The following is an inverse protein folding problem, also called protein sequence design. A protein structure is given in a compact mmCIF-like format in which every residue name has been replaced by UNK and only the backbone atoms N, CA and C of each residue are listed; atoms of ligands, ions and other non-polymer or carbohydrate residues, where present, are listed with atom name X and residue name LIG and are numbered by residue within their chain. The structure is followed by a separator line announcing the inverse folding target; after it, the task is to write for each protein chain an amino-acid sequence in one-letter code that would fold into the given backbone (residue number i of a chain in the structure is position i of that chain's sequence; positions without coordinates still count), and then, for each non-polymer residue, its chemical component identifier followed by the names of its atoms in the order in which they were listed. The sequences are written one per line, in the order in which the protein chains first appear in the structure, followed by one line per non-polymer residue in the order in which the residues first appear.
data_IF_169888188126
#
_entry.id   IF_169888188126
#
_cell.length_a   1.000
_cell.length_b   1.000
_cell.length_c   1.000
_cell.angle_alpha   90.00
_cell.angle_beta   90.00
_cell.angle_gamma   90.00
#
_symmetry.space_group_name_H-M   'P 1'
#
loop_
_entity.id
_entity.type
_entity.pdbx_description
1 polymer ?
#
# COMPACT_ATOMS: atom_id res chain seq x y z
N UNK A 1 10.98 25.92 14.28
CA UNK A 1 12.27 26.64 13.37
C UNK A 1 12.28 25.60 12.98
N UNK A 2 11.92 24.79 11.77
CA UNK A 2 12.67 23.81 10.88
C UNK A 2 13.86 24.19 10.32
N UNK A 3 15.25 24.40 10.31
CA UNK A 3 16.28 24.67 10.17
C UNK A 3 16.28 24.58 8.34
N UNK A 4 16.81 25.04 7.65
CA UNK A 4 16.89 25.34 6.05
C UNK A 4 17.99 25.00 6.00
N UNK A 5 18.77 23.74 6.79
CA UNK A 5 20.49 23.68 7.19
C UNK A 5 20.82 22.51 6.26
N UNK A 6 22.15 22.45 4.98
CA UNK A 6 22.12 21.76 4.25
C UNK A 6 23.36 21.05 5.04
N UNK A 7 23.55 19.79 5.54
CA UNK A 7 24.22 19.15 6.11
C UNK A 7 25.53 18.85 5.37
N UNK A 8 26.98 18.54 5.71
CA UNK A 8 27.68 17.83 5.33
C UNK A 8 27.54 16.41 4.66
N UNK A 9 27.06 15.74 4.98
CA UNK A 9 27.02 14.82 5.13
C UNK A 9 25.91 14.23 3.79
N UNK A 10 24.97 14.80 3.83
CA UNK A 10 23.80 15.16 2.87
C UNK A 10 24.43 16.04 1.43
N UNK A 11 25.02 16.06 1.61
CA UNK A 11 26.07 17.11 0.35
C UNK A 11 26.92 16.62 -0.32
N UNK A 12 27.60 15.60 0.75
CA UNK A 12 29.00 15.02 0.03
C UNK A 12 28.27 13.76 -0.60
N UNK A 13 27.43 12.88 0.22
CA UNK A 13 26.42 11.95 -0.64
C UNK A 13 25.99 12.01 -1.71
N UNK A 14 25.38 13.58 -2.35
CA UNK A 14 24.68 13.89 -3.02
C UNK A 14 25.86 13.73 -4.44
N UNK A 15 26.58 14.98 -3.79
CA UNK A 15 27.61 14.94 -4.94
C UNK A 15 28.63 13.85 -5.46
N UNK A 16 28.71 12.82 -4.51
CA UNK A 16 28.94 11.75 -4.96
C UNK A 16 28.89 10.60 -5.80
N UNK A 17 27.30 10.39 -5.75
CA UNK A 17 26.26 9.97 -6.08
C UNK A 17 26.22 10.60 -7.89
N UNK A 18 26.21 11.94 -7.96
CA UNK A 18 26.22 12.80 -9.44
C UNK A 18 27.72 12.39 -9.88
N UNK A 19 28.96 12.26 -8.84
CA UNK A 19 30.09 12.30 -9.71
C UNK A 19 30.10 10.59 -10.59
N UNK A 20 29.66 9.33 -9.29
CA UNK A 20 29.89 8.24 -9.96
C UNK A 20 28.57 8.08 -11.05
N UNK A 21 27.81 8.66 -11.63
CA UNK A 21 26.83 9.13 -12.40
C UNK A 21 27.70 9.67 -13.90
N UNK A 22 28.35 10.91 -13.70
CA UNK A 22 29.10 11.73 -14.37
C UNK A 22 30.03 10.58 -14.65
N UNK A 23 31.05 9.52 -14.10
CA UNK A 23 32.37 8.63 -14.08
C UNK A 23 31.67 7.63 -15.38
N UNK A 24 30.88 6.70 -14.85
CA UNK A 24 30.24 6.03 -15.49
C UNK A 24 29.42 6.79 -17.07
N UNK A 25 29.02 7.82 -17.24
CA UNK A 25 29.20 8.46 -18.51
C UNK A 25 29.84 8.26 -19.13
N UNK A 26 31.40 8.96 -19.12
CA UNK A 26 32.42 8.82 -19.52
C UNK A 26 33.01 7.62 -19.81
N UNK A 27 32.79 7.05 -18.63
CA UNK A 27 33.03 5.73 -19.31
C UNK A 27 32.35 5.02 -20.20
N UNK A 28 30.96 5.05 -19.89
CA UNK A 28 30.08 4.74 -21.64
C UNK A 28 30.81 4.99 -22.67
N UNK A 29 30.88 6.51 -22.81
CA UNK A 29 31.22 7.39 -23.74
C UNK A 29 32.77 6.94 -24.37
N UNK A 30 33.21 6.81 -23.52
CA UNK A 30 34.88 6.58 -24.46
C UNK A 30 35.05 4.71 -24.81
N UNK A 31 34.17 3.54 -24.72
CA UNK A 31 33.73 2.50 -24.88
C UNK A 31 32.88 2.37 -26.11
N UNK A 32 31.72 3.11 -25.96
CA UNK A 32 31.59 3.02 -27.49
C UNK A 32 31.53 4.20 -28.58
N UNK A 33 31.46 5.75 -27.67
CA UNK A 33 32.45 6.74 -28.65
C UNK A 33 33.36 6.14 -29.90
N UNK A 34 34.34 5.10 -29.09
CA UNK A 34 35.29 4.72 -30.18
C UNK A 34 34.83 3.82 -31.21
N UNK A 35 33.92 3.18 -30.84
CA UNK A 35 33.45 2.30 -31.99
C UNK A 35 33.26 2.92 -33.06
N UNK A 36 32.59 4.08 -33.31
CA UNK A 36 32.58 4.87 -34.50
C UNK A 36 33.38 5.24 -35.45
N UNK A 37 34.73 5.33 -34.68
CA UNK A 37 35.74 5.80 -35.41
C UNK A 37 37.06 5.11 -35.85
N UNK A 38 36.77 3.65 -35.62
CA UNK A 38 37.95 2.73 -35.58
C UNK A 38 37.55 0.85 -35.76
N UNK A 39 37.07 1.23 -37.11
CA UNK A 39 37.01 -0.08 -37.61
C UNK A 39 35.77 -1.10 -37.19
N UNK A 40 34.97 -0.84 -36.41
CA UNK A 40 33.63 -1.58 -35.51
C UNK A 40 34.17 -2.42 -34.36
N UNK A 41 35.39 -2.54 -33.97
CA UNK A 41 35.96 -3.09 -33.17
C UNK A 41 35.83 -2.17 -31.83
N UNK A 42 34.27 -2.48 -30.60
CA UNK A 42 34.63 -2.43 -29.28
C UNK A 42 36.11 -2.14 -28.54
N UNK A 43 36.73 -0.99 -27.85
CA UNK A 43 37.92 -1.73 -26.95
C UNK A 43 37.57 -2.62 -26.04
N UNK A 44 36.42 -2.57 -25.44
CA UNK A 44 35.99 -3.78 -24.54
C UNK A 44 35.08 -5.00 -25.18
N UNK A 45 35.22 -6.31 -24.58
CA UNK A 45 34.66 -7.44 -24.99
C UNK A 45 32.92 -7.26 -23.55
N UNK A 46 31.93 -7.79 -24.43
CA UNK A 46 30.88 -7.27 -23.99
C UNK A 46 30.65 -8.01 -22.65
N UNK A 47 31.58 -9.34 -22.27
CA UNK A 47 31.44 -9.74 -21.31
C UNK A 47 31.92 -8.59 -19.68
N UNK A 48 32.71 -8.12 -20.44
CA UNK A 48 34.27 -7.12 -19.60
C UNK A 48 33.43 -6.06 -19.25
N UNK A 49 32.39 -5.34 -20.75
CA UNK A 49 31.71 -4.30 -20.04
C UNK A 49 30.76 -4.14 -19.41
N UNK A 50 29.73 -5.84 -19.29
CA UNK A 50 28.96 -5.90 -18.31
C UNK A 50 29.35 -6.24 -16.96
N UNK A 51 30.36 -6.62 -16.75
CA UNK A 51 31.30 -6.70 -15.31
C UNK A 51 31.65 -4.73 -14.77
N UNK A 52 32.16 -4.58 -15.68
CA UNK A 52 32.22 -2.88 -15.31
C UNK A 52 30.93 -2.00 -14.99
N UNK A 53 29.85 -2.72 -15.91
CA UNK A 53 28.69 -1.61 -15.45
C UNK A 53 27.87 -2.38 -14.35
N UNK A 54 27.85 -3.45 -13.74
CA UNK A 54 27.81 -3.88 -12.84
C UNK A 54 28.37 -3.32 -11.56
N UNK A 55 29.93 -3.27 -11.85
CA UNK A 55 30.50 -2.60 -10.66
C UNK A 55 29.99 -1.23 -10.75
N UNK A 56 29.76 -0.21 -11.28
CA UNK A 56 29.17 1.12 -11.26
C UNK A 56 27.55 1.36 -10.62
N UNK A 57 27.19 -0.12 -11.25
CA UNK A 57 25.89 -0.02 -10.55
C UNK A 57 25.70 -0.21 -9.16
N UNK A 58 26.71 -1.15 -8.39
CA UNK A 58 26.80 -1.31 -7.68
C UNK A 58 27.34 -0.11 -6.16
N UNK A 59 28.23 0.85 -7.10
CA UNK A 59 28.91 1.97 -6.12
C UNK A 59 27.63 2.83 -6.50
N UNK A 60 26.87 3.40 -7.27
CA UNK A 60 25.73 4.01 -7.34
C UNK A 60 25.03 3.68 -6.07
N UNK A 61 24.28 2.54 -6.15
CA UNK A 61 23.14 1.70 -5.29
C UNK A 61 24.28 2.02 -3.99
N UNK A 62 24.72 2.19 -3.36
CA UNK A 62 25.69 2.19 -1.84
C UNK A 62 26.35 3.80 -2.41
N UNK A 63 25.99 5.18 -3.19
CA UNK A 63 26.11 6.27 -2.70
C UNK A 63 24.47 6.81 -3.04
N UNK A 64 23.60 6.19 -3.25
CA UNK A 64 22.31 6.29 -3.11
C UNK A 64 21.35 5.59 -1.92
N UNK A 65 22.34 4.75 -1.29
CA UNK A 65 21.63 4.80 0.44
C UNK A 65 22.59 5.32 1.29
N UNK A 66 23.61 5.80 1.18
CA UNK A 66 23.90 6.58 1.91
C UNK A 66 23.32 8.04 1.71
N UNK A 67 22.81 8.52 0.71
CA UNK A 67 22.24 9.99 0.59
C UNK A 67 20.62 9.34 1.29
N UNK A 68 19.89 8.29 0.97
CA UNK A 68 18.64 7.96 1.89
C UNK A 68 18.56 8.25 3.44
N UNK A 69 20.13 7.63 3.69
CA UNK A 69 20.51 7.27 5.31
C UNK A 69 21.04 8.77 5.72
N UNK A 70 21.47 9.69 4.77
CA UNK A 70 22.15 11.23 5.24
C UNK A 70 21.20 11.92 6.35
N UNK A 71 21.65 11.97 8.06
CA UNK A 71 21.05 13.23 8.20
C UNK A 71 19.88 12.47 8.95
N UNK A 72 19.96 10.74 9.41
CA UNK A 72 19.23 10.39 10.18
C UNK A 72 17.50 10.62 9.36
N UNK A 73 17.75 10.60 7.54
CA UNK A 73 16.20 11.08 7.13
C UNK A 73 15.57 9.65 7.40
N UNK A 74 16.14 8.27 6.88
CA UNK A 74 15.70 7.61 6.93
C UNK A 74 14.73 6.52 7.86
N UNK A 75 15.77 7.07 9.52
CA UNK A 75 14.87 6.56 10.66
C UNK A 75 13.99 7.70 10.69
N UNK A 76 13.84 8.60 10.75
CA UNK A 76 12.89 9.83 10.63
C UNK A 76 11.78 8.98 9.86
N UNK A 77 11.89 8.92 8.20
CA UNK A 77 11.04 8.19 7.23
C UNK A 77 10.37 7.02 8.06
N UNK A 78 10.89 6.12 8.60
CA UNK A 78 10.05 4.82 9.16
C UNK A 78 9.60 5.41 10.20
N UNK A 79 9.96 6.25 11.21
CA UNK A 79 9.11 6.37 12.54
C UNK A 79 8.03 6.77 11.95
N UNK A 80 7.73 7.97 11.02
CA UNK A 80 6.72 9.14 10.60
C UNK A 80 5.70 7.75 9.93
N UNK A 81 6.15 6.90 8.95
CA UNK A 81 5.38 5.87 7.93
C UNK A 81 4.26 5.24 9.32
N UNK A 82 5.30 4.98 10.52
CA UNK A 82 4.78 4.19 11.44
C UNK A 82 4.02 4.95 12.48
N UNK A 83 3.99 5.99 12.75
CA UNK A 83 2.89 7.21 13.27
C UNK A 83 1.58 7.49 12.54
N UNK A 84 2.08 7.06 10.93
CA UNK A 84 0.83 7.57 9.87
C UNK A 84 -0.06 6.05 9.53
N UNK A 85 0.64 4.89 9.92
CA UNK A 85 -0.35 3.73 9.71
C UNK A 85 -0.95 3.51 11.00
N UNK A 86 -0.04 3.87 12.42
CA UNK A 86 -1.17 3.69 13.35
C UNK A 86 -2.65 4.83 13.25
N UNK A 87 -2.01 5.75 13.35
CA UNK A 87 -3.52 6.66 12.69
C UNK A 87 -4.47 6.08 12.07
N UNK A 88 -4.12 5.76 10.81
CA UNK A 88 -5.12 4.55 9.90
C UNK A 88 -5.75 3.35 10.72
N UNK A 89 -4.73 2.68 11.36
CA UNK A 89 -5.42 1.57 12.00
C UNK A 89 -6.47 2.50 13.15
N UNK A 90 -5.86 3.20 14.04
CA UNK A 90 -7.18 4.03 14.99
C UNK A 90 -8.07 4.68 14.49
N UNK A 91 -8.27 4.80 12.89
CA UNK A 91 -9.60 5.72 12.27
C UNK A 91 -10.48 4.29 11.79
N UNK A 92 -9.44 3.03 11.49
CA UNK A 92 -10.48 2.34 11.16
C UNK A 92 -11.34 1.52 12.27
N UNK A 93 -10.46 1.31 13.46
CA UNK A 93 -11.01 1.10 14.38
C UNK A 93 -12.38 1.79 15.10
N UNK A 94 -12.17 2.94 14.85
CA UNK A 94 -13.31 3.86 15.18
C UNK A 94 -14.42 3.52 14.63
N UNK A 95 -14.19 3.48 13.25
CA UNK A 95 -15.24 3.55 12.06
C UNK A 95 -15.98 2.17 12.44
N UNK A 96 -15.10 1.05 12.40
CA UNK A 96 -15.83 0.14 12.58
C UNK A 96 -16.52 -0.66 13.87
N UNK A 97 -16.27 0.46 15.05
CA UNK A 97 -17.19 0.52 16.33
C UNK A 97 -17.79 1.38 16.52
N UNK A 98 -18.85 1.72 15.94
CA UNK A 98 -19.73 2.68 16.41
C UNK A 98 -20.41 2.51 18.00
N UNK A 99 -20.57 3.89 18.86
CA UNK A 99 -21.50 3.27 20.09
C UNK A 99 -22.50 3.04 20.20
N UNK A 100 -23.83 3.04 19.16
CA UNK A 100 -24.92 2.45 19.00
C UNK A 100 -25.13 1.84 17.24
N UNK A 101 -24.68 0.44 17.42
CA UNK A 101 -24.81 0.04 15.93
C UNK A 101 -26.41 0.12 15.18
N UNK A 102 -27.49 0.43 15.94
CA UNK A 102 -28.61 0.37 15.50
C UNK A 102 -28.84 1.12 14.28
N UNK A 103 -28.15 2.33 15.03
CA UNK A 103 -28.48 3.87 14.52
C UNK A 103 -27.26 4.31 13.02
N UNK A 104 -25.91 3.20 13.58
CA UNK A 104 -24.48 3.79 12.77
C UNK A 104 -25.18 3.16 10.86
N UNK A 105 -24.13 3.86 10.35
CA UNK A 105 -24.36 3.72 9.06
C UNK A 105 -23.69 2.83 8.42
N UNK A 106 -24.14 1.90 7.92
CA UNK A 106 -23.59 0.75 7.45
C UNK A 106 -22.95 0.33 5.65
N UNK A 107 -22.02 -0.23 5.43
CA UNK A 107 -21.77 -0.85 3.98
C UNK A 107 -22.41 -1.97 4.15
N UNK A 108 -22.94 -2.98 3.66
CA UNK A 108 -22.40 -4.54 3.81
C UNK A 108 -22.19 -5.00 2.40
N UNK A 109 -21.01 -5.67 2.55
CA UNK A 109 -20.30 -6.69 1.52
C UNK A 109 -20.35 -8.04 1.43
N UNK A 110 -20.71 -8.47 0.76
CA UNK A 110 -20.51 -9.92 0.64
C UNK A 110 -19.28 -10.84 -0.51
N UNK A 111 -18.51 -11.40 0.45
CA UNK A 111 -17.88 -12.13 0.09
C UNK A 111 -17.97 -13.58 -0.74
N UNK A 112 -18.54 -13.78 -1.37
CA UNK A 112 -19.44 -14.90 -2.63
C UNK A 112 -18.49 -15.47 -3.42
N UNK A 113 -17.65 -14.80 -4.15
CA UNK A 113 -17.34 -15.01 -5.50
C UNK A 113 -16.53 -15.99 -5.85
N UNK A 114 -16.78 -16.74 -6.33
CA UNK A 114 -15.92 -17.99 -7.02
C UNK A 114 -14.58 -17.72 -7.57
N UNK A 115 -13.65 -17.35 -6.91
CA UNK A 115 -12.10 -16.92 -6.93
C UNK A 115 -11.02 -17.42 -6.20
N UNK A 116 -9.99 -17.45 -6.45
CA UNK A 116 -9.53 -17.49 -5.09
C UNK A 116 -9.02 -16.73 -4.08
N UNK A 117 -8.37 -17.13 -2.58
CA UNK A 117 -7.84 -16.49 -1.55
C UNK A 117 -7.79 -14.68 -2.01
N UNK A 118 -6.49 -14.91 -2.37
CA UNK A 118 -6.54 -13.39 -2.64
C UNK A 118 -7.04 -12.64 -4.00
N UNK A 119 -8.46 -13.08 -4.60
CA UNK A 119 -9.36 -12.41 -5.01
C UNK A 119 -10.33 -11.89 -4.29
N UNK A 120 -10.65 -13.18 -3.47
CA UNK A 120 -11.49 -12.47 -1.97
C UNK A 120 -11.12 -11.49 -1.19
N UNK A 121 -9.50 -11.67 -0.86
CA UNK A 121 -8.60 -10.60 -0.01
C UNK A 121 -9.33 -9.03 -0.51
N UNK A 122 -9.13 -9.20 -1.99
CA UNK A 122 -9.23 -8.10 -3.09
C UNK A 122 -10.36 -7.20 -3.14
N UNK A 123 -11.44 -8.00 -2.93
CA UNK A 123 -12.57 -7.92 -2.90
C UNK A 123 -13.02 -7.39 -1.14
N UNK A 124 -12.30 -8.22 -0.08
CA UNK A 124 -12.50 -7.48 0.98
C UNK A 124 -11.40 -6.11 0.94
N UNK A 125 -10.71 -5.86 0.67
CA UNK A 125 -9.66 -3.98 0.22
C UNK A 125 -11.18 -3.19 -0.41
N UNK A 126 -11.49 -3.78 -1.25
CA UNK A 126 -12.46 -2.83 -2.15
C UNK A 126 -13.60 -2.60 -1.31
N UNK A 127 -14.01 -3.54 -0.07
CA UNK A 127 -15.18 -3.03 0.95
C UNK A 127 -14.71 -1.97 1.87
N UNK A 128 -13.56 -2.98 2.48
CA UNK A 128 -13.05 -1.67 3.66
C UNK A 128 -12.92 -0.13 2.85
N UNK A 129 -11.82 0.06 1.87
CA UNK A 129 -11.79 1.26 0.58
C UNK A 129 -12.87 2.17 1.01
N UNK A 130 -14.32 1.38 0.63
CA UNK A 130 -15.58 2.15 0.23
C UNK A 130 -16.38 2.21 1.54
N UNK A 131 -16.20 1.67 2.09
CA UNK A 131 -16.87 1.76 4.18
C UNK A 131 -15.79 3.12 4.85
N UNK A 132 -14.26 3.25 4.28
CA UNK A 132 -13.95 4.38 5.15
C UNK A 132 -14.18 5.69 4.33
N UNK A 133 -13.78 5.58 2.73
CA UNK A 133 -14.42 6.84 2.05
C UNK A 133 -16.24 7.07 2.16
N UNK A 134 -16.79 6.06 2.64
CA UNK A 134 -18.21 6.69 2.64
C UNK A 134 -18.16 7.06 4.59
N UNK A 135 -17.39 6.94 5.07
CA UNK A 135 -17.46 6.82 6.40
C UNK A 135 -19.01 6.31 7.23
N UNK A 136 -18.82 5.16 6.94
CA UNK A 136 -19.50 3.93 7.51
C UNK A 136 -19.02 2.54 7.91
N UNK A 137 -19.58 2.21 9.09
CA UNK A 137 -18.82 0.96 9.39
C UNK A 137 -19.61 -0.37 8.35
N UNK A 138 -18.47 -1.52 8.49
CA UNK A 138 -18.38 -2.63 7.59
C UNK A 138 -18.99 -3.73 8.18
N UNK A 139 -20.17 -4.22 7.27
CA UNK A 139 -20.70 -5.44 8.07
C UNK A 139 -19.96 -6.49 6.95
N UNK A 140 -19.35 -6.87 7.11
CA UNK A 140 -18.69 -8.41 5.96
C UNK A 140 -19.32 -9.95 6.26
N UNK A 141 -20.01 -10.05 4.87
CA UNK A 141 -20.86 -11.26 5.05
C UNK A 141 -19.87 -11.88 4.02
N UNK A 142 -19.16 -13.35 4.81
CA UNK A 142 -18.22 -14.53 3.94
C UNK A 142 -19.13 -15.90 4.16
N UNK A 143 -19.26 -16.62 3.01
CA UNK A 143 -20.20 -18.37 3.18
C UNK A 143 -18.77 -18.79 3.53
N UNK A 144 -18.89 -20.09 3.57
CA UNK A 144 -18.24 -20.97 3.66
C UNK A 144 -17.38 -20.84 2.24
N UNK A 145 -15.79 -20.68 2.39
CA UNK A 145 -15.01 -20.69 1.13
C UNK A 145 -14.38 -21.78 0.86
N UNK A 146 -13.74 -22.36 -0.34
CA UNK A 146 -13.22 -23.27 -0.90
C UNK A 146 -11.66 -22.89 0.33
N UNK A 147 -11.31 -22.17 1.50
CA UNK A 147 -10.09 -22.31 1.62
C UNK A 147 -10.28 -22.28 3.26
N UNK A 148 -11.30 -22.27 3.33
CA UNK A 148 -11.89 -22.36 5.03
C UNK A 148 -13.31 -22.74 5.13
N UNK A 149 -13.31 -24.15 5.46
CA UNK A 149 -14.82 -24.49 6.15
C UNK A 149 -15.54 -23.72 7.33
N UNK A 150 -15.02 -22.65 7.62
CA UNK A 150 -15.54 -21.75 8.47
C UNK A 150 -15.81 -20.87 7.56
N UNK A 151 -16.29 -19.41 7.75
CA UNK A 151 -16.04 -17.88 7.78
C UNK A 151 -14.78 -17.46 7.85
N UNK A 152 -15.12 -15.92 7.43
CA UNK A 152 -13.10 -15.07 7.48
C UNK A 152 -13.28 -15.27 8.33
N UNK A 153 -13.96 -15.02 9.74
CA UNK A 153 -13.74 -14.66 11.31
C UNK A 153 -13.32 -16.21 11.67
N UNK A 154 -13.37 -17.07 11.22
CA UNK A 154 -12.48 -18.45 11.80
C UNK A 154 -10.62 -18.30 11.81
N UNK A 155 -10.09 -17.65 10.95
CA UNK A 155 -8.74 -17.46 10.99
C UNK A 155 -8.54 -15.69 11.26
N UNK A 156 -9.32 -14.72 10.79
CA UNK A 156 -9.04 -13.39 11.33
C UNK A 156 -10.35 -12.95 12.44
N UNK A 157 -9.97 -12.09 13.03
CA UNK A 157 -10.89 -10.97 13.76
C UNK A 157 -11.79 -10.37 13.36
N UNK A 158 -12.97 -10.01 13.40
CA UNK A 158 -13.72 -9.47 12.49
C UNK A 158 -13.62 -8.29 12.22
N UNK A 159 -14.35 -7.08 11.37
CA UNK A 159 -13.67 -6.20 10.96
C UNK A 159 -13.74 -5.21 12.17
N UNK A 160 -15.32 -5.25 12.95
CA UNK A 160 -15.13 -4.86 14.11
C UNK A 160 -15.79 -5.50 15.12
N UNK A 161 -16.34 -5.13 16.88
CA UNK A 161 -16.48 -5.72 17.43
C UNK A 161 -18.21 -5.53 17.97
N UNK A 162 -18.32 -4.06 17.97
CA UNK A 162 -19.67 -3.82 18.52
C UNK A 162 -20.92 -3.46 17.18
N UNK A 163 -20.26 -3.76 15.90
CA UNK A 163 -21.54 -3.84 14.78
C UNK A 163 -21.18 -4.66 14.10
N UNK A 164 -21.77 -6.00 14.69
CA UNK A 164 -22.19 -7.29 13.38
C UNK A 164 -23.81 -7.42 12.84
N UNK A 165 -24.63 -6.51 13.14
CA UNK A 165 -25.82 -7.13 13.02
C UNK A 165 -26.33 -7.44 11.47
N UNK A 166 -26.63 -8.35 11.07
CA UNK A 166 -27.17 -8.62 9.89
C UNK A 166 -28.81 -8.57 9.46
N UNK A 167 -29.43 -7.78 10.30
CA UNK A 167 -30.93 -7.71 10.28
C UNK A 167 -30.93 -6.28 9.62
N UNK A 168 -31.57 -6.31 8.48
CA UNK A 168 -31.35 -4.60 7.56
C UNK A 168 -32.93 -4.54 7.28
N UNK A 169 -33.68 -3.61 7.75
CA UNK A 169 -35.02 -3.18 7.28
C UNK A 169 -35.12 -2.35 5.90
N UNK A 170 -34.40 -1.70 5.27
CA UNK A 170 -34.04 -1.12 4.51
C UNK A 170 -32.84 -1.12 3.75
N UNK A 171 -32.41 -1.51 2.48
CA UNK A 171 -31.43 -1.65 1.96
C UNK A 171 -31.26 -1.04 0.44
N UNK A 172 -30.21 -0.37 0.10
CA UNK A 172 -30.23 0.15 -1.08
C UNK A 172 -28.58 0.02 -1.75
N UNK A 173 -29.24 -0.40 -2.95
CA UNK A 173 -27.41 -0.95 -3.41
C UNK A 173 -27.06 0.53 -4.05
N UNK A 174 -25.46 0.58 -3.60
CA UNK A 174 -24.58 1.88 -3.67
C UNK A 174 -24.51 2.45 -5.25
N UNK A 175 -25.09 3.55 -5.43
CA UNK A 175 -24.79 4.34 -7.04
C UNK A 175 -23.94 4.75 -7.36
N UNK A 176 -22.38 3.83 -6.94
CA UNK A 176 -20.93 4.36 -7.38
C UNK A 176 -20.62 5.83 -7.15
N UNK A 177 -21.23 6.62 -6.48
CA UNK A 177 -20.68 7.94 -6.43
C UNK A 177 -20.56 8.27 -4.67
N UNK A 178 -18.86 9.02 -4.32
CA UNK A 178 -19.16 9.87 -3.41
C UNK A 178 -20.47 10.82 -2.71
N UNK A 179 -20.55 11.13 -3.42
CA UNK A 179 -21.80 12.32 -3.17
C UNK A 179 -23.15 11.29 -2.58
N UNK A 180 -23.04 10.08 -2.64
CA UNK A 180 -24.39 9.56 -2.24
C UNK A 180 -24.85 9.81 -0.47
N UNK A 181 -26.06 10.93 -0.46
CA UNK A 181 -26.67 11.23 0.44
C UNK A 181 -27.96 10.39 1.04
N UNK A 182 -27.78 9.11 1.21
CA UNK A 182 -28.80 8.45 1.19
C UNK A 182 -29.50 8.65 2.45
N UNK A 183 -30.54 8.68 2.75
CA UNK A 183 -31.38 8.80 4.03
C UNK A 183 -31.04 7.22 4.82
N UNK A 184 -30.65 6.03 3.86
CA UNK A 184 -30.72 4.87 4.45
C UNK A 184 -29.35 4.55 5.36
N UNK A 185 -29.74 4.32 6.43
CA UNK A 185 -28.55 3.57 7.21
C UNK A 185 -27.94 2.46 6.46
N UNK A 186 -28.02 1.82 5.83
CA UNK A 186 -27.62 0.61 5.49
C UNK A 186 -27.47 0.59 3.91
N UNK A 187 -26.43 0.82 3.28
CA UNK A 187 -25.68 0.21 1.67
C UNK A 187 -25.51 -0.88 1.48
N UNK A 188 -26.07 -1.51 0.38
CA UNK A 188 -24.61 -3.02 0.13
C UNK A 188 -24.24 -2.60 -1.12
N UNK A 189 -23.03 -3.25 -1.24
CA UNK A 189 -22.25 -3.15 -2.51
C UNK A 189 -21.76 -4.28 -2.86
N UNK A 190 -22.30 -4.78 -4.26
CA UNK A 190 -22.41 -5.33 -5.24
C UNK A 190 -20.98 -5.74 -5.58
N UNK A 191 -20.56 -7.16 -5.91
CA UNK A 191 -19.77 -7.58 -6.57
C UNK A 191 -19.16 -7.11 -8.07
N UNK A 192 -20.48 -7.12 -9.01
CA UNK A 192 -20.66 -6.01 -10.23
C UNK A 192 -20.09 -4.92 -10.42
N UNK A 193 -20.12 -4.03 -9.09
CA UNK A 193 -19.68 -2.40 -9.36
C UNK A 193 -18.29 -2.28 -9.98
N UNK A 194 -17.51 -3.64 -9.92
CA UNK A 194 -16.53 -3.13 -11.18
C UNK A 194 -16.62 -2.76 -12.63
N UNK A 195 -17.70 -2.76 -12.78
CA UNK A 195 -18.53 -2.83 -14.27
C UNK A 195 -19.17 -1.22 -14.52
N UNK A 196 -19.26 -0.74 -13.45
CA UNK A 196 -19.90 0.54 -13.49
C UNK A 196 -19.05 1.55 -14.43
N UNK A 197 -20.09 2.30 -15.40
CA UNK A 197 -19.53 3.20 -16.21
C UNK A 197 -18.55 4.55 -15.37
N UNK A 198 -18.28 4.45 -13.84
CA UNK A 198 -18.12 5.45 -13.34
C UNK A 198 -17.49 4.96 -12.06
N UNK A 199 -16.00 4.58 -12.41
CA UNK A 199 -15.20 3.85 -11.07
C UNK A 199 -15.11 5.10 -9.94
N UNK A 200 -14.90 4.98 -8.84
CA UNK A 200 -15.04 5.55 -7.86
C UNK A 200 -14.37 6.30 -7.69
N UNK A 201 -14.03 7.51 -7.19
CA UNK A 201 -12.32 8.24 -6.96
C UNK A 201 -11.57 8.14 -6.22
N UNK A 202 -12.26 7.41 -5.21
CA UNK A 202 -11.72 6.89 -4.00
C UNK A 202 -10.85 5.44 -4.04
N UNK A 203 -11.04 4.68 -4.88
CA UNK A 203 -10.53 3.36 -5.36
C UNK A 203 -8.63 3.63 -5.97
N UNK A 204 -8.29 2.84 -5.67
CA UNK A 204 -6.66 2.91 -6.28
C UNK A 204 -6.26 3.47 -7.43
N UNK A 205 -5.53 4.10 -7.86
CA UNK A 205 -4.44 4.48 -7.13
C UNK A 205 -4.82 5.74 -6.00
N UNK A 206 -5.93 6.17 -6.01
CA UNK A 206 -5.98 6.87 -4.85
C UNK A 206 -5.57 6.62 -3.17
N UNK A 207 -5.40 7.80 -2.49
CA UNK A 207 -4.59 7.32 -1.05
C UNK A 207 -6.03 8.69 -0.62
N UNK A 208 -5.93 9.02 1.27
CA UNK A 208 -6.25 9.73 1.84
C UNK A 208 -5.77 11.42 1.46
N UNK A 209 -6.34 12.56 1.12
CA UNK A 209 -5.92 13.64 0.81
C UNK A 209 -5.16 14.20 1.76
N UNK A 210 -5.72 14.31 3.34
CA UNK A 210 -4.84 14.19 4.38
C UNK A 210 -3.79 14.09 4.37
N UNK A 211 -3.61 13.03 3.63
CA UNK A 211 -2.26 12.34 4.15
C UNK A 211 -1.30 12.53 2.73
N UNK A 212 -2.04 12.75 1.40
CA UNK A 212 -1.49 12.31 0.69
C UNK A 212 0.06 13.19 -0.13
N UNK A 213 -0.12 14.29 0.70
CA UNK A 213 1.47 14.89 0.32
C UNK A 213 2.37 14.95 1.38
N UNK A 214 2.17 14.44 2.35
CA UNK A 214 3.29 13.53 3.79
C UNK A 214 3.70 12.38 3.08
N UNK A 215 2.73 11.66 2.71
CA UNK A 215 2.81 9.89 2.06
C UNK A 215 3.81 10.55 0.51
N UNK A 216 3.63 11.05 -0.15
CA UNK A 216 4.71 11.44 -1.57
C UNK A 216 6.40 11.58 -1.40
N UNK A 217 6.43 12.50 0.74
CA UNK A 217 7.66 12.67 0.40
C UNK A 217 8.21 11.44 1.18
N UNK A 218 7.19 10.69 1.72
CA UNK A 218 7.84 9.73 2.47
C UNK A 218 8.13 8.09 1.88
N UNK A 219 6.65 7.66 1.38
CA UNK A 219 7.23 6.57 0.07
C UNK A 219 7.33 6.49 -1.03
N UNK A 220 7.99 5.54 -1.77
CA UNK A 220 7.90 5.77 -3.48
C UNK A 220 6.73 5.30 -3.90
N UNK A 221 5.49 4.85 -3.31
CA UNK A 221 4.28 4.76 -4.51
C UNK A 221 3.71 4.71 -2.59
N UNK A 222 2.93 5.79 -2.46
CA UNK A 222 1.62 6.07 -1.76
C UNK A 222 0.35 5.42 -1.85
N UNK A 223 0.01 4.97 -2.88
CA UNK A 223 -1.03 3.62 -3.32
C UNK A 223 -0.88 2.50 -2.25
N UNK A 224 0.02 1.98 -2.78
CA UNK A 224 0.78 0.67 -2.12
C UNK A 224 0.51 0.59 -0.63
N UNK A 225 1.29 2.20 0.00
CA UNK A 225 0.95 1.79 0.95
C UNK A 225 -0.09 2.30 2.02
N UNK A 226 -0.73 2.90 1.52
CA UNK A 226 -2.38 2.89 1.92
C UNK A 226 -3.04 1.66 1.56
N UNK A 227 -3.26 0.72 0.79
CA UNK A 227 -3.12 -0.22 0.62
C UNK A 227 -3.04 -1.70 1.52
N UNK A 228 -1.78 -1.56 1.86
CA UNK A 228 -1.14 -1.97 2.61
C UNK A 228 -1.02 -1.58 4.20
N UNK A 229 -1.86 -0.78 4.65
CA UNK A 229 -2.72 -0.34 6.40
C UNK A 229 -3.83 -1.03 6.13
N UNK A 230 -4.31 -1.08 5.18
CA UNK A 230 -5.90 -1.69 5.49
C UNK A 230 -5.87 -3.30 5.02
N UNK A 231 -5.15 -3.85 4.53
CA UNK A 231 -4.27 -5.26 4.68
C UNK A 231 -3.99 -5.75 5.79
N UNK A 232 -3.31 -4.64 6.40
CA UNK A 232 -2.76 -5.17 8.16
C UNK A 232 -4.11 -5.03 8.87
N UNK A 233 -5.09 -4.30 8.68
CA UNK A 233 -6.24 -4.59 9.48
C UNK A 233 -7.48 -5.61 8.79
N UNK A 234 -6.91 -6.00 7.65
CA UNK A 234 -8.16 -7.24 7.33
C UNK A 234 -6.94 -8.79 8.29
N UNK A 235 -6.20 -8.32 7.69
CA UNK A 235 -5.37 -9.54 8.48
C UNK A 235 -4.75 -9.81 9.86
N UNK A 236 -5.43 -9.15 10.67
CA UNK A 236 -5.40 -9.52 12.38
C UNK A 236 -6.07 -10.70 12.61
N UNK A 237 -4.99 -11.52 12.85
CA UNK A 237 -5.29 -13.03 13.42
C UNK A 237 -6.05 -13.07 14.66
N UNK A 238 -6.83 -14.12 14.71
CA UNK A 238 -7.35 -14.57 15.93
C UNK A 238 -6.76 -14.89 16.80
N UNK A 239 -6.81 -15.17 18.39
CA UNK A 239 -5.91 -15.66 19.24
C UNK A 239 -5.50 -17.09 18.99
N UNK A 240 -4.30 -17.39 19.64
CA UNK A 240 -3.00 -18.62 19.64
C UNK A 240 -2.72 -19.03 18.23
N UNK A 241 -3.38 -18.22 16.73
CA UNK A 241 -2.96 -18.92 15.63
C UNK A 241 -2.31 -17.53 15.41
N UNK A 242 -1.50 -16.72 16.18
CA UNK A 242 -0.34 -16.04 16.44
C UNK A 242 0.63 -16.44 16.88
N UNK A 243 0.52 -17.28 17.74
CA UNK A 243 1.64 -18.56 17.96
C UNK A 243 2.22 -19.43 16.58
N UNK A 244 2.68 -18.84 16.06
CA UNK A 244 3.69 -19.69 14.90
C UNK A 244 4.98 -18.90 15.79
N UNK A 245 5.21 -20.42 16.69
CA UNK A 245 6.22 -20.37 17.40
C UNK A 245 7.49 -21.40 16.42
N UNK A 246 8.24 -20.67 15.78
CA UNK A 246 9.38 -21.17 15.23
C UNK A 246 9.21 -22.48 14.46
N UNK A 247 7.83 -22.78 13.13
CA UNK A 247 7.66 -23.88 13.32
C UNK A 247 8.35 -23.91 11.26
N UNK A 248 8.79 -22.38 10.86
CA UNK A 248 9.39 -23.05 10.21
C UNK A 248 10.43 -23.03 10.09
N UNK A 249 11.33 -24.42 9.46
CA UNK A 249 12.25 -24.95 9.70
C UNK A 249 12.27 -25.17 8.24
N UNK A 250 13.38 -24.43 7.61
CA UNK A 250 13.73 -24.75 6.22
C UNK A 250 15.38 -25.25 5.98
#
# INVERSE_FOLDING_TARGET
SSSNSLTYEMEHAKRKAENTMTELWYFLDSVLGKSDTEKGQMPLKIPELRESLQGYKRSLFGDFEKLRTANKADVYRKQRLQELGDLIQRRLEYLQNPTDCKTAKKLVCILTRSCGFACQIHHCLHCVISAYALGRSLVLKSSSSLYASESFDSVFEPMGSSCLSTQFNNTTKWPGTLNYKSSDNTIFLTSEENYSPQRPAFLPPAVPADLAQELSILHGNPSVWWIGQLARYIFRLKGKKAGFTNTIVG
#
